data_IF_433741729972
#
_entry.id   IF_433741729972
#
_cell.length_a   1.000
_cell.length_b   1.000
_cell.length_c   1.000
_cell.angle_alpha   90.00
_cell.angle_beta   90.00
_cell.angle_gamma   90.00
#
_symmetry.space_group_name_H-M   'P 1'
#
loop_
_entity.id
_entity.type
_entity.pdbx_description
1 polymer ?
#
# COMPACT_ATOMS: atom_id res chain seq x y z
N UNK A 1 23.83 10.51 32.42
CA UNK A 1 22.45 10.69 32.46
C UNK A 1 22.42 9.70 31.40
N UNK A 2 21.89 8.43 31.17
CA UNK A 2 21.68 7.55 29.99
C UNK A 2 20.94 7.95 29.17
N UNK A 3 21.16 8.50 27.98
CA UNK A 3 20.27 8.85 26.57
C UNK A 3 19.05 8.27 26.19
N UNK A 4 18.05 8.05 26.57
CA UNK A 4 16.65 7.95 26.68
C UNK A 4 16.82 7.00 25.01
N UNK A 5 17.48 6.18 24.77
CA UNK A 5 17.48 5.34 23.53
C UNK A 5 16.00 4.69 23.33
N UNK A 6 15.18 4.14 24.15
CA UNK A 6 14.28 3.45 24.28
C UNK A 6 12.86 4.53 23.41
N UNK A 7 12.67 5.37 23.46
CA UNK A 7 11.64 6.37 22.86
C UNK A 7 11.78 6.77 21.37
N UNK A 8 12.08 6.10 20.78
CA UNK A 8 12.44 6.06 19.20
C UNK A 8 11.32 5.99 18.30
N UNK A 9 11.26 6.15 17.14
CA UNK A 9 10.47 5.81 15.86
C UNK A 9 10.07 4.56 15.84
N UNK A 10 11.07 3.26 16.08
CA UNK A 10 11.61 1.91 16.22
C UNK A 10 10.96 1.26 17.14
N UNK A 11 11.12 2.39 18.12
CA UNK A 11 10.27 0.99 19.33
C UNK A 11 8.71 1.63 19.52
N UNK A 12 8.59 2.81 19.08
CA UNK A 12 7.54 2.99 19.09
C UNK A 12 5.93 2.77 18.21
N UNK A 13 6.43 2.91 17.33
CA UNK A 13 5.51 2.72 16.26
C UNK A 13 5.86 1.50 15.12
N UNK A 14 7.11 1.73 14.86
CA UNK A 14 7.32 0.29 13.84
C UNK A 14 7.63 -1.08 14.02
N UNK A 15 7.69 -1.11 15.61
CA UNK A 15 7.64 -2.59 15.76
C UNK A 15 6.15 -2.91 16.21
N UNK A 16 5.99 -1.82 16.97
CA UNK A 16 4.60 -2.47 17.19
C UNK A 16 3.20 -2.65 15.81
N UNK A 17 4.20 -1.33 14.78
CA UNK A 17 2.81 -1.76 13.27
C UNK A 17 3.56 -3.61 12.90
N UNK A 18 4.66 -3.59 13.04
CA UNK A 18 5.11 -4.73 11.98
C UNK A 18 4.06 -6.23 13.14
N UNK A 19 4.24 -6.07 14.32
CA UNK A 19 3.28 -7.45 14.52
C UNK A 19 2.06 -7.63 14.86
N UNK A 20 1.65 -5.96 14.60
CA UNK A 20 0.14 -5.52 14.29
C UNK A 20 -0.26 -6.49 13.14
N UNK A 21 0.58 -5.91 11.87
CA UNK A 21 0.51 -6.93 10.58
C UNK A 21 0.76 -8.25 10.36
N UNK A 22 1.67 -9.11 11.33
CA UNK A 22 1.96 -10.53 11.85
C UNK A 22 0.23 -10.65 12.51
N UNK A 23 -0.05 -10.09 13.67
CA UNK A 23 -1.40 -10.47 13.68
C UNK A 23 -2.66 -10.35 12.57
N UNK A 24 -2.41 -9.92 11.88
CA UNK A 24 -3.14 -9.66 10.87
C UNK A 24 -3.12 -10.84 9.68
N UNK A 25 -2.34 -11.77 9.53
CA UNK A 25 -1.60 -13.06 9.00
C UNK A 25 -0.64 -12.34 8.20
N UNK A 26 0.26 -11.87 8.32
CA UNK A 26 1.29 -11.41 7.09
C UNK A 26 2.28 -12.19 7.99
N UNK A 27 3.62 -12.73 6.91
CA UNK A 27 4.63 -13.38 7.76
C UNK A 27 5.79 -12.60 7.66
N UNK A 28 6.23 -12.44 9.12
CA UNK A 28 7.51 -11.50 8.88
C UNK A 28 8.87 -11.89 8.22
N UNK A 29 9.45 -11.93 7.27
CA UNK A 29 11.01 -11.89 7.04
C UNK A 29 12.16 -10.97 7.93
N UNK A 30 12.58 -12.19 8.46
CA UNK A 30 14.25 -11.00 9.24
C UNK A 30 14.99 -10.75 8.22
N UNK A 31 15.96 -9.89 8.93
CA UNK A 31 16.95 -8.62 8.04
C UNK A 31 17.94 -9.63 7.57
N UNK A 32 18.31 -10.53 8.35
CA UNK A 32 19.61 -11.48 7.48
C UNK A 32 18.80 -12.94 7.10
N UNK A 33 17.39 -12.66 7.22
CA UNK A 33 16.77 -13.98 6.40
C UNK A 33 17.37 -14.42 5.09
N UNK A 34 16.95 -15.58 4.24
CA UNK A 34 17.64 -15.81 3.39
C UNK A 34 16.97 -15.39 2.15
N UNK A 35 15.10 -15.30 1.89
CA UNK A 35 14.74 -14.02 1.09
C UNK A 35 15.25 -12.68 1.24
N UNK A 36 15.33 -12.07 2.09
CA UNK A 36 15.83 -10.77 2.22
C UNK A 36 17.18 -10.73 1.65
N UNK A 37 18.07 -11.94 1.94
CA UNK A 37 19.53 -11.76 1.57
C UNK A 37 19.71 -12.13 0.39
N UNK A 38 18.85 -12.80 -1.01
CA UNK A 38 18.85 -13.15 -2.19
C UNK A 38 18.14 -12.20 -3.35
N UNK A 39 17.32 -11.31 -2.78
CA UNK A 39 15.86 -9.97 -3.31
C UNK A 39 17.03 -9.70 -4.29
N UNK A 40 16.51 -9.38 -5.54
CA UNK A 40 16.85 -7.89 -6.16
C UNK A 40 17.24 -6.88 -5.67
N UNK A 41 18.59 -6.42 -5.86
CA UNK A 41 19.02 -5.07 -4.65
C UNK A 41 18.02 -3.91 -5.83
N UNK A 42 17.87 -3.65 -7.02
CA UNK A 42 16.91 -2.41 -7.16
C UNK A 42 15.36 -2.70 -6.85
N UNK A 43 15.21 -3.23 -7.09
CA UNK A 43 13.65 -3.63 -7.12
C UNK A 43 13.15 -4.23 -5.83
N UNK A 44 14.08 -4.51 -4.73
CA UNK A 44 13.73 -5.62 -3.58
C UNK A 44 12.73 -6.67 -3.99
N UNK A 45 12.38 -7.58 -5.18
CA UNK A 45 11.64 -8.26 -5.54
C UNK A 45 12.17 -9.92 -4.75
N UNK A 46 11.59 -10.07 -4.03
CA UNK A 46 12.11 -11.54 -2.84
C UNK A 46 12.02 -12.72 -3.95
N UNK A 47 12.86 -12.65 -5.32
CA UNK A 47 13.00 -13.56 -6.28
C UNK A 47 12.60 -14.99 -6.11
N UNK A 48 13.50 -15.78 -5.37
CA UNK A 48 12.69 -17.42 -4.42
C UNK A 48 11.27 -17.31 -4.46
N UNK A 49 10.45 -16.51 -3.54
CA UNK A 49 9.54 -16.30 -3.18
C UNK A 49 8.30 -15.68 -4.73
N UNK A 50 8.60 -15.10 -5.48
CA UNK A 50 7.97 -14.67 -6.49
C UNK A 50 7.86 -15.97 -7.59
N UNK A 51 9.31 -16.49 -7.75
CA UNK A 51 9.54 -17.49 -8.63
C UNK A 51 8.28 -18.77 -8.36
N UNK A 52 8.66 -19.29 -6.76
CA UNK A 52 7.50 -20.03 -6.85
C UNK A 52 5.90 -19.57 -6.47
N UNK A 53 5.45 -18.87 -5.93
CA UNK A 53 4.06 -18.24 -6.56
C UNK A 53 3.78 -18.05 -8.18
N UNK A 54 4.44 -17.45 -9.07
CA UNK A 54 4.45 -17.54 -10.24
C UNK A 54 4.35 -18.56 -11.29
N UNK A 55 5.13 -19.75 -10.53
CA UNK A 55 5.12 -21.00 -11.24
C UNK A 55 3.65 -22.28 -10.52
N UNK A 56 3.28 -21.87 -9.58
CA UNK A 56 2.28 -22.13 -9.19
C UNK A 56 0.81 -21.66 -9.44
N UNK A 57 1.03 -20.28 -9.70
CA UNK A 57 -0.57 -19.80 -10.42
C UNK A 57 -0.20 -19.82 -12.16
N UNK A 58 1.31 -20.28 -12.68
CA UNK A 58 1.64 -20.56 -14.02
C UNK A 58 1.94 -21.69 -14.68
N UNK A 59 0.92 -23.07 -14.23
CA UNK A 59 1.58 -24.34 -14.18
C UNK A 59 2.42 -24.69 -15.54
N UNK A 60 1.64 -23.80 -16.88
CA UNK A 60 2.22 -24.42 -17.83
C UNK A 60 3.64 -23.75 -17.89
N UNK A 61 3.98 -22.90 -17.35
CA UNK A 61 5.14 -22.52 -17.61
C UNK A 61 6.91 -22.59 -16.62
N UNK A 62 7.69 -22.57 -16.84
CA UNK A 62 8.56 -23.27 -16.70
C UNK A 62 9.63 -22.10 -16.33
N UNK A 63 11.02 -22.75 -15.83
CA UNK A 63 11.85 -21.67 -15.00
C UNK A 63 12.09 -20.78 -15.55
N UNK A 64 12.64 -21.28 -16.93
CA UNK A 64 13.13 -20.21 -17.84
C UNK A 64 12.09 -19.16 -18.52
N UNK A 65 11.16 -19.87 -18.28
CA UNK A 65 10.07 -18.84 -18.85
C UNK A 65 9.84 -17.77 -17.33
N UNK A 66 10.08 -17.52 -16.33
CA UNK A 66 10.04 -17.20 -15.22
C UNK A 66 11.58 -16.27 -14.71
N UNK A 67 12.28 -16.84 -15.72
CA UNK A 67 13.53 -15.85 -15.95
C UNK A 67 13.36 -14.93 -16.46
N UNK A 68 12.18 -15.17 -17.79
CA UNK A 68 12.48 -14.20 -18.88
C UNK A 68 11.53 -12.99 -18.47
N UNK A 69 10.70 -13.64 -17.76
CA UNK A 69 9.40 -12.18 -17.19
C UNK A 69 10.12 -11.45 -16.45
N UNK A 70 10.79 -12.15 -15.06
CA UNK A 70 11.61 -11.16 -14.58
C UNK A 70 12.65 -9.85 -15.03
N UNK A 71 12.87 -10.55 -16.26
CA UNK A 71 13.83 -9.86 -17.43
C UNK A 71 12.96 -8.78 -17.54
N UNK A 72 11.97 -8.94 -17.87
CA UNK A 72 10.83 -8.41 -18.97
C UNK A 72 10.03 -6.98 -17.52
N UNK A 73 9.79 -7.93 -16.46
CA UNK A 73 9.45 -6.90 -15.83
C UNK A 73 10.59 -5.69 -15.20
N UNK A 74 11.66 -6.11 -15.12
CA UNK A 74 13.12 -5.04 -14.73
C UNK A 74 12.78 -4.17 -15.76
N UNK A 75 12.77 -4.62 -17.36
CA UNK A 75 12.59 -3.44 -18.45
C UNK A 75 11.92 -2.78 -18.28
N UNK A 76 10.66 -2.80 -17.92
CA UNK A 76 9.05 -2.32 -18.04
C UNK A 76 9.46 -1.16 -16.45
N UNK A 77 10.21 -1.64 -15.34
CA UNK A 77 10.43 -1.05 -14.46
C UNK A 77 11.25 0.25 -14.56
N UNK A 78 11.75 -0.03 -15.35
CA UNK A 78 12.97 1.14 -16.15
C UNK A 78 12.27 2.38 -16.70
N UNK A 79 11.39 1.87 -17.29
CA UNK A 79 10.13 3.02 -18.28
C UNK A 79 9.60 4.46 -17.11
N UNK A 80 9.86 5.53 -17.76
CA UNK A 80 8.96 6.69 -17.48
C UNK A 80 7.66 7.00 -17.21
N UNK A 81 7.39 5.97 -16.53
CA UNK A 81 5.67 6.04 -16.61
C UNK A 81 5.02 5.48 -15.18
N UNK A 82 5.86 6.27 -14.52
CA UNK A 82 4.86 5.58 -13.25
C UNK A 82 4.66 4.67 -12.83
N UNK A 83 5.30 3.29 -13.62
CA UNK A 83 5.07 2.09 -13.54
C UNK A 83 3.80 1.71 -14.12
N UNK A 84 3.32 2.47 -15.15
CA UNK A 84 1.98 1.71 -15.71
C UNK A 84 2.07 0.65 -16.49
N UNK A 85 3.32 0.34 -16.98
CA UNK A 85 3.47 -1.10 -17.71
C UNK A 85 3.67 -2.13 -17.20
N UNK A 86 4.32 -2.03 -15.57
CA UNK A 86 4.41 -2.90 -14.76
C UNK A 86 2.90 -3.36 -14.31
N UNK A 87 1.78 -2.40 -13.96
CA UNK A 87 0.40 -1.96 -13.32
C UNK A 87 0.01 -3.10 -14.33
N UNK A 88 -0.34 -2.62 -15.52
CA UNK A 88 -1.16 -3.36 -16.71
C UNK A 88 -0.64 -5.22 -16.62
N UNK A 89 0.96 -5.55 -16.32
CA UNK A 89 1.39 -6.61 -16.33
C UNK A 89 0.66 -7.27 -15.04
N UNK A 90 0.91 -6.47 -14.13
CA UNK A 90 0.44 -6.84 -12.84
C UNK A 90 -1.42 -7.49 -12.75
N UNK A 91 -2.02 -6.69 -13.87
CA UNK A 91 -3.39 -7.02 -13.77
C UNK A 91 -3.71 -8.00 -14.61
N UNK A 92 -2.71 -8.74 -15.21
CA UNK A 92 -3.16 -10.08 -15.99
C UNK A 92 -3.15 -9.82 -17.12
N UNK A 93 -2.92 -8.40 -17.68
CA UNK A 93 -2.70 -8.05 -19.07
C UNK A 93 -2.18 -8.90 -20.21
N UNK A 94 -0.96 -9.46 -20.01
CA UNK A 94 0.01 -10.34 -20.59
C UNK A 94 0.43 -11.86 -19.88
N UNK A 95 -0.96 -12.10 -20.20
CA UNK A 95 -1.28 -13.59 -20.21
C UNK A 95 -0.80 -14.25 -18.67
N UNK A 96 0.22 -13.95 -17.87
CA UNK A 96 0.84 -14.20 -16.81
C UNK A 96 -0.22 -13.95 -15.45
N UNK A 97 -0.25 -14.79 -14.33
CA UNK A 97 -0.92 -14.67 -13.20
C UNK A 97 0.38 -14.52 -12.12
N UNK A 98 0.22 -13.08 -11.36
CA UNK A 98 1.13 -13.15 -10.78
C UNK A 98 0.28 -12.71 -9.24
N UNK A 99 -0.67 -12.48 -9.12
CA UNK A 99 -1.95 -12.22 -7.92
C UNK A 99 -3.03 -13.10 -8.47
N UNK A 100 -3.28 -13.98 -7.51
CA UNK A 100 -5.14 -14.35 -7.29
C UNK A 100 -5.97 -13.11 -6.67
N UNK A 101 -6.43 -11.97 -7.11
CA UNK A 101 -7.21 -11.33 -6.83
C UNK A 101 -8.17 -11.51 -5.74
N UNK A 102 -9.05 -12.75 -6.25
CA UNK A 102 -10.40 -13.42 -5.98
C UNK A 102 -9.87 -13.72 -4.88
N UNK A 103 -8.87 -14.80 -4.21
CA UNK A 103 -8.82 -15.74 -3.37
C UNK A 103 -7.44 -15.38 -2.89
N UNK A 104 -7.50 -13.80 -1.22
CA UNK A 104 -6.77 -13.54 -1.27
C UNK A 104 -5.68 -14.49 -0.09
N UNK A 105 -6.23 -15.74 0.21
CA UNK A 105 -5.34 -16.97 1.17
C UNK A 105 -4.88 -17.86 0.15
N UNK A 106 -4.74 -17.47 -1.33
CA UNK A 106 -3.90 -18.64 -1.94
C UNK A 106 -2.34 -17.83 -2.43
N UNK A 107 -2.42 -16.36 -1.75
CA UNK A 107 -1.47 -15.44 -2.29
C UNK A 107 -0.37 -15.44 -0.89
N UNK A 108 0.73 -15.11 -0.89
CA UNK A 108 1.91 -14.69 0.72
C UNK A 108 1.63 -13.82 0.38
N UNK A 109 1.69 -13.03 2.17
CA UNK A 109 2.05 -11.73 2.19
C UNK A 109 2.99 -12.28 3.43
N UNK A 110 4.08 -10.94 2.90
CA UNK A 110 4.83 -11.07 3.72
C UNK A 110 5.38 -9.28 4.06
N UNK A 111 6.21 -9.44 5.42
CA UNK A 111 6.27 -7.90 5.78
C UNK A 111 8.01 -7.79 6.30
N UNK A 112 8.44 -6.77 6.01
CA UNK A 112 10.24 -6.78 6.74
C UNK A 112 10.16 -5.43 6.74
N UNK A 113 11.54 -5.30 7.79
CA UNK A 113 12.08 -4.08 8.06
C UNK A 113 12.59 -3.89 7.40
N UNK A 114 13.04 -1.96 7.58
CA UNK A 114 14.03 -1.56 7.05
C UNK A 114 15.51 -2.48 6.06
N UNK A 115 13.99 -2.29 4.79
CA UNK A 115 14.67 -3.65 3.78
C UNK A 115 15.59 -2.84 2.83
N UNK A 116 16.57 -2.42 2.38
CA UNK A 116 17.81 -1.71 2.29
C UNK A 116 17.29 -1.56 0.29
N UNK A 117 17.12 -0.86 -0.60
CA UNK A 117 16.40 -0.63 -1.69
C UNK A 117 17.78 0.41 -2.16
N UNK A 118 18.85 -0.50 -3.42
CA UNK A 118 20.62 0.00 -3.25
C UNK A 118 20.74 -0.33 -4.66
N UNK A 119 21.02 1.41 -5.31
CA UNK A 119 21.24 1.33 -7.12
C UNK A 119 23.17 2.35 -6.39
N UNK A 120 23.96 1.93 -6.97
CA UNK A 120 25.42 2.01 -6.97
C UNK A 120 25.70 2.08 -5.45
N UNK A 121 25.88 3.42 -5.14
CA UNK A 121 26.15 4.02 -3.57
C UNK A 121 25.19 4.90 -3.07
N UNK A 122 23.80 5.02 -4.47
CA UNK A 122 22.75 5.71 -3.10
C UNK A 122 22.04 4.61 -2.78
N UNK A 123 21.00 4.62 -1.38
CA UNK A 123 20.49 3.64 -0.80
C UNK A 123 19.04 4.61 -0.24
N UNK A 124 17.80 3.53 -0.18
CA UNK A 124 16.53 4.41 0.47
C UNK A 124 16.20 3.26 1.10
N UNK A 125 15.83 2.78 2.41
CA UNK A 125 15.58 1.70 2.99
C UNK A 125 14.32 2.29 4.20
N UNK A 126 13.08 2.27 3.13
CA UNK A 126 11.87 2.01 3.98
C UNK A 126 11.78 1.24 4.86
N UNK A 127 10.83 2.05 5.80
CA UNK A 127 10.42 1.28 7.85
C UNK A 127 10.06 0.10 7.63
N UNK A 128 8.69 -0.08 6.69
CA UNK A 128 8.37 -1.30 6.90
C UNK A 128 8.05 -1.47 4.80
N UNK A 129 8.59 -2.93 4.52
CA UNK A 129 8.00 -3.37 3.33
C UNK A 129 6.95 -4.46 3.39
N UNK A 130 5.90 -4.26 2.06
CA UNK A 130 4.61 -5.28 2.10
C UNK A 130 4.80 -6.05 1.29
N UNK A 131 5.19 -7.55 1.27
CA UNK A 131 5.27 -7.98 0.10
C UNK A 131 3.97 -8.90 -0.05
N UNK A 132 3.46 -9.00 -1.55
CA UNK A 132 2.78 -9.69 -2.38
C UNK A 132 3.21 -10.39 -2.88
N UNK A 133 3.09 -12.16 -2.45
CA UNK A 133 3.78 -12.74 -3.91
C UNK A 133 5.13 -12.69 -3.85
N UNK A 134 5.95 -12.36 -3.23
CA UNK A 134 7.60 -11.58 -2.92
C UNK A 134 7.38 -10.32 -3.80
N UNK A 135 6.88 -9.77 -4.84
CA UNK A 135 6.28 -8.27 -5.03
C UNK A 135 6.20 -7.62 -3.83
N UNK A 136 7.84 -6.43 -3.73
CA UNK A 136 7.30 -5.49 -2.63
C UNK A 136 6.10 -4.23 -3.29
N UNK A 137 5.05 -4.57 -3.31
CA UNK A 137 3.75 -3.30 -3.89
C UNK A 137 3.25 -2.40 -3.23
N UNK A 138 3.90 -2.37 -1.38
CA UNK A 138 3.84 -1.00 -1.00
C UNK A 138 4.93 -1.09 0.05
N UNK A 139 4.94 0.05 1.11
CA UNK A 139 5.50 0.05 1.88
C UNK A 139 5.04 1.21 2.99
N UNK A 140 5.81 1.64 3.91
CA UNK A 140 4.84 1.76 5.16
C UNK A 140 6.34 2.65 6.07
N UNK A 141 6.19 4.18 5.84
CA UNK A 141 7.24 4.96 6.72
C UNK A 141 6.81 5.79 7.64
N UNK A 142 7.34 5.19 9.31
CA UNK A 142 6.62 5.81 10.56
C UNK A 142 7.46 6.79 10.95
N UNK A 143 6.68 7.53 11.72
CA UNK A 143 7.14 8.64 12.45
C UNK A 143 6.80 8.61 14.06
N UNK A 144 8.13 9.32 14.72
CA UNK A 144 7.64 9.60 15.84
C UNK A 144 6.53 10.77 16.32
N UNK A 145 5.47 10.20 17.05
CA UNK A 145 4.10 11.15 17.53
C UNK A 145 4.68 12.09 17.91
N UNK A 146 4.25 13.34 17.59
CA UNK A 146 4.66 14.55 18.04
C UNK A 146 5.65 15.44 17.30
N UNK A 147 6.42 14.65 16.62
CA UNK A 147 7.74 14.86 16.16
C UNK A 147 7.70 16.64 15.70
N UNK A 148 8.34 17.29 15.50
CA UNK A 148 8.82 18.57 15.29
C UNK A 148 9.58 18.70 14.81
N UNK A 149 10.49 18.96 13.44
CA UNK A 149 11.32 19.62 12.76
C UNK A 149 11.09 20.70 12.17
N UNK A 150 12.16 21.58 12.01
CA UNK A 150 11.96 22.64 11.27
C UNK A 150 10.81 23.46 10.90
N UNK A 151 10.23 23.28 11.73
CA UNK A 151 8.56 23.84 12.08
C UNK A 151 7.76 22.24 11.16
N UNK A 152 8.22 21.74 10.82
CA UNK A 152 7.34 20.37 9.50
C UNK A 152 7.08 19.50 11.00
N UNK A 153 5.31 18.59 10.77
CA UNK A 153 5.47 17.21 11.18
C UNK A 153 6.51 16.42 10.55
N UNK A 154 6.57 14.93 11.20
CA UNK A 154 7.03 13.84 11.00
C UNK A 154 6.47 13.80 9.50
N UNK A 155 4.79 13.73 9.57
CA UNK A 155 4.22 13.28 8.58
C UNK A 155 4.86 14.20 7.45
N UNK A 156 4.53 15.87 7.15
CA UNK A 156 4.86 16.72 6.45
C UNK A 156 6.65 16.07 5.83
N UNK A 157 7.27 16.59 6.49
CA UNK A 157 8.44 15.83 6.04
C UNK A 157 8.78 14.47 5.55
N UNK A 158 8.20 14.01 5.88
CA UNK A 158 8.02 12.45 5.24
C UNK A 158 7.44 12.82 3.44
N UNK A 159 6.64 13.28 3.36
CA UNK A 159 6.11 13.77 2.36
C UNK A 159 7.07 14.24 1.54
N UNK A 160 7.68 14.96 1.97
CA UNK A 160 8.34 16.02 1.03
C UNK A 160 10.30 15.20 0.70
N UNK A 161 10.36 14.37 1.45
CA UNK A 161 11.30 13.09 1.29
C UNK A 161 10.77 11.93 0.23
N UNK A 162 9.46 11.88 0.45
CA UNK A 162 9.21 10.90 -0.78
C UNK A 162 8.89 11.13 -1.97
N UNK A 163 8.76 13.06 -2.14
CA UNK A 163 8.72 13.39 -3.19
C UNK A 163 9.76 13.57 -3.93
N UNK A 164 11.08 13.82 -3.12
CA UNK A 164 12.93 13.91 -3.72
C UNK A 164 12.76 12.11 -3.87
N UNK A 165 12.63 11.41 -3.34
CA UNK A 165 12.86 10.34 -3.82
C UNK A 165 12.10 9.99 -5.13
N UNK A 166 10.96 9.78 -5.44
CA UNK A 166 10.36 9.89 -6.66
C UNK A 166 11.45 10.65 -7.88
N UNK A 167 11.42 11.86 -8.09
CA UNK A 167 12.50 12.34 -8.82
C UNK A 167 13.88 11.52 -8.86
N UNK A 168 14.38 10.99 -7.97
CA UNK A 168 15.92 10.21 -8.46
C UNK A 168 15.59 9.04 -9.06
N UNK A 169 16.04 8.66 -10.34
CA UNK A 169 16.50 8.13 -11.25
C UNK A 169 16.80 6.71 -10.93
N UNK A 170 17.68 6.83 -9.67
CA UNK A 170 18.49 5.53 -9.29
C UNK A 170 17.31 4.72 -8.16
N UNK A 171 16.57 5.20 -8.28
CA UNK A 171 15.26 4.55 -7.33
C UNK A 171 14.37 3.75 -8.09
N UNK A 172 14.14 4.48 -9.56
CA UNK A 172 12.74 4.12 -10.80
C UNK A 172 12.31 2.83 -10.41
N UNK A 173 13.18 1.88 -10.76
CA UNK A 173 12.86 0.39 -10.58
C UNK A 173 11.74 0.57 -9.32
N UNK A 174 12.69 0.86 -8.23
CA UNK A 174 11.85 -0.01 -6.80
C UNK A 174 10.45 1.24 -6.75
N UNK A 175 10.40 2.62 -7.14
CA UNK A 175 9.71 3.38 -7.25
C UNK A 175 7.98 3.06 -8.32
N UNK A 176 8.31 2.28 -9.14
CA UNK A 176 7.92 1.97 -10.13
C UNK A 176 6.81 0.47 -9.87
N UNK A 177 7.71 -0.68 -9.08
CA UNK A 177 7.11 -1.64 -8.71
C UNK A 177 6.13 -1.33 -7.64
N UNK A 178 6.19 -0.19 -6.48
CA UNK A 178 5.83 -0.35 -5.46
C UNK A 178 4.43 0.29 -6.09
N UNK A 179 3.43 0.07 -5.54
CA UNK A 179 1.89 0.68 -6.14
C UNK A 179 1.30 1.29 -5.10
N UNK A 180 1.37 1.45 -3.69
CA UNK A 180 0.75 2.33 -2.49
C UNK A 180 2.24 2.20 -1.15
N UNK A 181 1.88 3.61 -0.87
CA UNK A 181 3.13 4.00 0.10
C UNK A 181 1.72 4.69 1.04
N UNK A 182 2.55 4.40 2.21
CA UNK A 182 2.19 5.06 3.61
C UNK A 182 2.35 5.47 4.47
N UNK A 183 2.15 6.37 5.08
CA UNK A 183 2.81 7.12 6.34
C UNK A 183 1.93 7.49 7.34
N UNK A 184 2.71 6.84 8.40
CA UNK A 184 2.11 7.36 9.84
C UNK A 184 3.24 7.91 11.22
N UNK A 185 2.41 8.77 11.92
CA UNK A 185 2.74 9.25 13.09
C UNK A 185 1.98 8.38 13.97
N UNK A 186 1.55 7.47 14.00
CA UNK A 186 0.71 7.01 15.02
C UNK A 186 -0.25 8.18 15.77
N UNK A 187 -0.61 9.22 15.74
CA UNK A 187 -1.32 10.13 15.96
C UNK A 187 -2.88 10.18 15.47
N UNK A 188 -4.50 10.41 16.08
CA UNK A 188 -5.06 10.43 15.34
C UNK A 188 -5.13 11.56 14.41
N UNK A 189 -6.27 11.45 13.25
CA UNK A 189 -6.62 12.10 11.77
C UNK A 189 -6.84 13.09 12.67
N UNK A 190 -6.29 14.66 12.43
CA UNK A 190 -7.38 15.70 12.70
C UNK A 190 -7.46 16.75 11.67
N UNK A 191 -8.81 17.18 11.09
CA UNK A 191 -9.13 17.91 9.86
C UNK A 191 -9.40 19.17 9.99
N UNK A 192 -8.92 20.21 9.32
CA UNK A 192 -9.09 22.04 9.93
C UNK A 192 -8.11 22.45 9.31
N UNK A 193 -8.49 23.79 8.47
CA UNK A 193 -7.67 24.38 7.78
C UNK A 193 -6.42 25.00 9.27
N UNK A 194 -5.69 25.20 8.65
CA UNK A 194 -4.25 25.38 9.17
C UNK A 194 -3.51 24.60 10.77
N UNK A 195 -4.16 23.62 10.55
CA UNK A 195 -3.90 22.13 11.45
C UNK A 195 -2.65 21.68 11.29
N UNK A 196 -1.66 21.37 12.14
CA UNK A 196 -0.61 20.45 11.61
C UNK A 196 -0.96 19.28 10.90
N UNK A 197 -0.21 18.89 9.92
CA UNK A 197 -0.53 17.45 9.60
C UNK A 197 -0.61 16.29 10.36
N UNK A 198 -1.07 15.57 11.14
CA UNK A 198 -0.58 14.25 11.70
C UNK A 198 -1.65 12.94 11.22
N UNK A 199 -1.60 12.08 11.71
CA UNK A 199 -1.83 11.00 11.94
C UNK A 199 -1.19 10.15 10.28
N UNK A 200 -2.21 8.87 9.91
CA UNK A 200 -1.94 8.09 8.84
C UNK A 200 -2.66 8.78 7.41
N UNK A 201 -1.81 7.88 6.14
CA UNK A 201 -1.64 8.59 5.41
C UNK A 201 -1.60 7.89 3.97
N UNK A 202 -1.71 8.02 2.88
CA UNK A 202 -1.41 6.47 1.79
C UNK A 202 -1.66 7.56 0.14
N UNK A 203 -0.87 7.01 -0.46
CA UNK A 203 -0.46 7.92 -1.89
C UNK A 203 0.02 6.54 -2.97
N UNK A 204 0.28 7.14 -3.93
CA UNK A 204 1.64 6.46 -4.78
C UNK A 204 2.14 7.35 -5.37
N UNK A 205 3.64 7.05 -6.17
CA UNK A 205 4.52 7.76 -7.17
C UNK A 205 3.58 8.77 -8.23
N UNK A 206 4.56 10.23 -8.01
CA UNK A 206 3.64 10.70 -9.31
C UNK A 206 5.00 11.24 -9.77
N UNK A 207 5.28 12.68 -11.06
CA UNK A 207 5.98 12.99 -11.09
C UNK A 207 6.28 14.17 -10.07
N UNK A 208 5.83 15.05 -10.09
CA UNK A 208 5.61 16.80 -9.38
C UNK A 208 4.96 16.96 -8.21
N UNK A 209 4.12 16.87 -8.06
CA UNK A 209 3.05 16.62 -6.63
C UNK A 209 2.41 15.46 -6.44
N UNK A 210 3.07 14.55 -5.56
CA UNK A 210 2.41 13.22 -4.80
C UNK A 210 1.00 13.98 -3.92
N UNK A 211 0.04 13.02 -4.57
CA UNK A 211 -1.03 13.17 -3.41
C UNK A 211 -1.05 12.49 -2.41
N UNK A 212 -1.04 12.76 -1.13
CA UNK A 212 -1.38 11.66 -0.09
C UNK A 212 -2.87 11.90 0.26
N UNK A 213 -3.76 11.03 0.68
CA UNK A 213 -4.74 11.32 1.07
C UNK A 213 -4.75 10.29 2.81
N UNK A 214 -5.35 11.05 3.13
CA UNK A 214 -6.01 10.37 5.04
C UNK A 214 -6.84 9.59 4.93
N UNK A 215 -6.77 8.29 5.28
CA UNK A 215 -7.46 7.38 5.67
C UNK A 215 -8.35 7.56 6.97
N UNK A 216 -9.70 7.31 6.58
CA UNK A 216 -10.61 7.06 7.60
C UNK A 216 -11.75 5.87 7.64
N UNK A 217 -11.66 5.04 8.57
CA UNK A 217 -12.68 4.47 8.47
C UNK A 217 -14.04 4.42 8.40
N UNK A 218 -14.70 4.35 7.75
CA UNK A 218 -16.18 4.65 7.97
C UNK A 218 -17.22 3.79 8.18
N UNK A 219 -16.51 2.10 8.47
CA UNK A 219 -17.36 1.17 9.02
C UNK A 219 -17.35 1.14 10.49
N UNK A 220 -17.72 0.30 10.92
CA UNK A 220 -17.80 -0.25 12.36
C UNK A 220 -16.83 -2.02 12.19
N UNK A 221 -15.42 -2.10 12.47
CA UNK A 221 -14.94 -3.10 12.33
C UNK A 221 -14.42 -3.25 13.48
N UNK A 222 -14.90 -4.80 14.00
CA UNK A 222 -14.23 -5.27 14.74
C UNK A 222 -13.03 -5.96 14.81
N UNK A 223 -11.92 -5.02 14.92
CA UNK A 223 -10.83 -5.25 14.34
C UNK A 223 -9.99 -6.11 15.61
N UNK A 224 -10.94 -6.45 16.95
CA UNK A 224 -10.13 -7.63 17.81
C UNK A 224 -11.08 -8.91 17.11
N UNK A 225 -11.45 -9.12 16.57
CA UNK A 225 -12.22 -10.18 15.78
C UNK A 225 -11.24 -10.76 14.56
N UNK A 226 -10.94 -9.68 13.30
CA UNK A 226 -9.89 -9.92 12.33
C UNK A 226 -8.58 -10.42 12.74
N UNK A 227 -7.70 -10.15 13.78
CA UNK A 227 -6.72 -10.40 14.22
C UNK A 227 -6.49 -11.54 15.23
N UNK A 228 -5.76 -12.06 15.27
CA UNK A 228 -4.63 -13.33 15.70
C UNK A 228 -3.48 -13.10 16.76
N UNK A 229 -4.10 -13.27 18.12
CA UNK A 229 -2.83 -12.98 19.44
C UNK A 229 -1.46 -13.34 18.63
N UNK A 230 -0.58 -12.99 18.55
CA UNK A 230 0.87 -13.72 18.64
C UNK A 230 1.03 -14.63 19.48
N UNK A 231 2.31 -15.44 19.64
CA UNK A 231 2.64 -16.08 20.85
C UNK A 231 4.09 -15.40 21.04
N UNK A 232 4.54 -15.61 22.08
CA UNK A 232 5.92 -15.02 22.66
C UNK A 232 6.70 -15.14 21.65
N UNK A 233 6.82 -16.39 21.26
CA UNK A 233 8.19 -16.80 20.57
C UNK A 233 8.04 -15.82 19.24
N UNK A 234 7.00 -15.67 18.85
CA UNK A 234 7.09 -14.66 17.59
C UNK A 234 7.22 -13.29 17.60
N UNK A 235 6.91 -12.73 19.31
CA UNK A 235 7.52 -11.41 19.52
C UNK A 235 9.04 -11.14 19.58
N UNK A 236 9.49 -12.50 19.70
CA UNK A 236 10.63 -12.94 20.73
C UNK A 236 11.56 -12.53 19.25
N UNK A 237 11.24 -13.27 18.39
CA UNK A 237 12.01 -13.48 17.32
C UNK A 237 12.22 -12.38 16.40
N UNK A 238 11.10 -11.21 16.31
CA UNK A 238 11.02 -9.51 15.75
C UNK A 238 11.85 -9.12 16.45
N UNK A 239 11.84 -8.93 18.33
CA UNK A 239 12.47 -8.07 19.09
C UNK A 239 13.97 -9.12 19.00
N UNK A 240 14.27 -9.86 18.78
CA UNK A 240 15.42 -10.11 18.37
C UNK A 240 16.26 -9.84 17.46
N UNK A 241 15.47 -9.78 15.88
CA UNK A 241 16.08 -9.59 14.67
C UNK A 241 16.78 -7.98 14.95
N UNK A 242 15.67 -7.05 15.36
CA UNK A 242 15.64 -5.75 15.78
C UNK A 242 16.91 -5.37 16.86
N UNK A 243 17.09 -6.29 17.60
CA UNK A 243 18.06 -6.52 18.99
C UNK A 243 17.44 -5.26 19.44
N UNK A 244 15.72 -5.82 20.56
CA UNK A 244 15.37 -4.74 21.08
C UNK A 244 14.69 -5.74 21.91
N UNK A 245 15.43 -6.75 22.37
CA UNK A 245 14.08 -8.15 23.63
C UNK A 245 14.42 -7.20 24.90
N UNK A 246 14.90 -6.27 25.31
CA UNK A 246 14.21 -5.19 26.63
C UNK A 246 12.80 -4.99 26.31
N UNK A 247 12.62 -4.23 24.86
CA UNK A 247 11.85 -3.74 24.83
C UNK A 247 10.19 -4.24 25.43
N UNK A 248 10.26 -5.76 25.49
CA UNK A 248 9.20 -6.39 26.04
C UNK A 248 9.21 -6.03 27.31
N UNK A 249 9.69 -5.67 28.64
CA UNK A 249 9.73 -5.72 29.85
C UNK A 249 8.92 -4.46 30.08
N UNK A 250 8.63 -3.46 28.85
CA UNK A 250 8.59 -1.90 29.02
C UNK A 250 6.88 -1.27 28.77
N UNK A 251 6.40 -1.17 30.25
CA UNK A 251 5.40 -1.19 29.94
C UNK A 251 4.12 -0.14 28.99
N UNK A 252 5.16 0.86 28.32
CA UNK A 252 5.23 1.63 26.71
C UNK A 252 4.78 0.54 25.61
N UNK A 253 5.60 -0.80 25.92
CA UNK A 253 5.50 -1.55 24.36
C UNK A 253 4.11 -2.19 24.41
N UNK A 254 3.94 -2.65 25.42
CA UNK A 254 2.46 -3.37 25.87
C UNK A 254 1.14 -1.77 25.54
N UNK A 255 1.11 -0.76 25.65
CA UNK A 255 -0.15 0.10 24.83
C UNK A 255 0.28 0.41 23.87
N UNK A 256 1.44 0.46 23.06
CA UNK A 256 1.91 1.14 21.45
C UNK A 256 1.22 -0.41 20.89
N UNK A 257 1.54 -1.72 21.08
CA UNK A 257 0.43 -3.26 20.89
C UNK A 257 -0.89 -3.05 20.70
N UNK A 258 -1.32 -2.17 21.46
CA UNK A 258 -2.86 -2.18 21.25
C UNK A 258 -3.37 -2.02 19.87
N UNK A 259 -4.40 -2.83 19.61
CA UNK A 259 -5.06 -2.71 18.64
C UNK A 259 -5.57 -1.41 17.76
N UNK A 260 -6.19 -0.76 18.71
CA UNK A 260 -7.01 0.68 18.45
C UNK A 260 -6.10 1.73 18.61
N UNK A 261 -4.35 1.57 18.64
CA UNK A 261 -3.71 3.16 18.47
C UNK A 261 -3.71 3.39 17.36
N UNK A 262 -3.73 4.49 16.59
CA UNK A 262 -3.99 5.04 15.32
C UNK A 262 -3.33 4.21 14.25
N UNK A 263 -1.95 4.25 14.26
CA UNK A 263 -1.51 3.50 13.43
C UNK A 263 -1.76 2.36 13.33
N UNK A 264 -2.45 1.19 14.07
CA UNK A 264 -2.79 0.12 13.98
C UNK A 264 -3.87 0.03 13.22
N UNK A 265 -4.71 0.86 13.85
CA UNK A 265 -6.40 0.86 13.28
C UNK A 265 -6.25 1.27 11.80
N UNK A 266 -5.48 2.28 11.33
CA UNK A 266 -5.05 1.94 10.04
C UNK A 266 -4.81 1.19 9.01
N UNK A 267 -4.22 0.37 10.30
CA UNK A 267 -3.00 -0.75 9.35
C UNK A 267 -4.08 -1.65 9.13
N UNK A 268 -5.02 -2.05 10.01
CA UNK A 268 -6.20 -3.15 10.02
C UNK A 268 -7.59 -2.62 9.20
N UNK A 269 -7.32 -1.37 8.87
CA UNK A 269 -8.25 -0.94 7.98
C UNK A 269 -7.76 -1.05 6.20
N UNK A 270 -6.23 -0.25 6.24
CA UNK A 270 -6.09 -0.47 4.96
C UNK A 270 -5.29 -1.49 4.23
N UNK A 271 -4.83 -2.33 5.29
CA UNK A 271 -4.05 -3.51 5.08
C UNK A 271 -4.78 -4.92 5.26
N UNK A 272 -5.60 -4.96 5.43
CA UNK A 272 -6.68 -5.97 5.01
C UNK A 272 -6.33 -6.74 3.98
N UNK A 273 -6.16 -8.05 3.83
CA UNK A 273 -5.57 -8.92 2.83
C UNK A 273 -6.64 -8.19 1.77
N UNK A 274 -7.78 -9.04 1.64
CA UNK A 274 -8.63 -8.33 0.90
C UNK A 274 -8.87 -6.64 0.37
N UNK A 275 -8.72 -5.44 1.48
CA UNK A 275 -8.80 -3.92 0.46
C UNK A 275 -7.25 -3.96 0.38
N UNK A 276 -5.84 -4.77 0.60
CA UNK A 276 -5.16 -4.36 0.02
C UNK A 276 -5.27 -4.32 -1.12
N UNK A 277 -5.58 -5.83 -1.66
CA UNK A 277 -5.67 -6.34 -3.10
C UNK A 277 -6.67 -5.96 -3.84
N UNK A 278 -7.89 -5.24 -3.39
CA UNK A 278 -8.95 -4.34 -4.08
C UNK A 278 -8.46 -3.08 -4.47
N UNK A 279 -7.43 -2.26 -3.86
CA UNK A 279 -7.22 -1.07 -3.95
C UNK A 279 -6.10 -1.50 -4.85
N UNK A 280 -4.80 -2.12 -4.95
CA UNK A 280 -4.28 -2.75 -5.82
C UNK A 280 -4.63 -2.66 -6.96
N UNK A 281 -5.87 -3.80 -7.07
CA UNK A 281 -6.63 -4.06 -8.68
C UNK A 281 -7.23 -2.75 -8.77
N UNK A 282 -8.40 -2.17 -8.11
CA UNK A 282 -8.98 -1.26 -8.57
C UNK A 282 -9.23 0.06 -8.41
N UNK A 283 -8.39 0.55 -7.07
CA UNK A 283 -7.91 1.04 -6.23
C UNK A 283 -6.45 2.18 -7.31
N UNK A 284 -6.37 2.10 -8.66
CA UNK A 284 -5.02 2.55 -9.25
C UNK A 284 -5.63 2.71 -10.29
N UNK A 285 -5.29 3.97 -11.18
CA UNK A 285 -5.79 4.91 -12.26
C UNK A 285 -4.73 5.36 -12.58
N UNK A 286 -4.38 5.51 -13.86
CA UNK A 286 -3.70 6.16 -14.65
C UNK A 286 -4.01 6.88 -15.64
N UNK A 287 -3.70 8.44 -15.87
CA UNK A 287 -5.03 9.42 -16.79
C UNK A 287 -3.60 10.40 -17.22
N UNK A 288 -3.98 10.71 -18.63
CA UNK A 288 -3.01 11.48 -18.99
C UNK A 288 -3.88 13.26 -19.01
N UNK A 289 -3.34 13.99 -18.33
CA UNK A 289 -3.76 15.39 -17.93
C UNK A 289 -3.42 16.34 -18.97
N UNK A 290 -3.89 17.34 -19.53
CA UNK A 290 -3.14 18.41 -20.05
C UNK A 290 -2.55 19.30 -19.08
N UNK A 291 -1.59 19.83 -18.84
CA UNK A 291 -0.73 20.74 -17.75
C UNK A 291 -1.44 21.86 -18.35
N UNK A 292 -1.09 23.50 -17.87
CA UNK A 292 -1.76 24.43 -17.80
C UNK A 292 -1.15 24.77 -19.04
N UNK A 293 0.34 24.30 -19.67
CA UNK A 293 1.26 24.64 -20.82
C UNK A 293 0.71 24.22 -21.86
N UNK A 294 -0.62 23.22 -21.92
CA UNK A 294 -0.39 22.14 -23.04
C UNK A 294 -0.11 21.04 -23.35
N UNK A 295 1.10 20.36 -22.15
CA UNK A 295 1.40 19.23 -22.40
C UNK A 295 0.79 18.24 -21.67
N UNK A 296 0.65 17.03 -22.65
CA UNK A 296 -0.08 15.75 -21.81
C UNK A 296 1.07 15.16 -20.81
N UNK A 297 0.76 15.51 -20.03
CA UNK A 297 1.04 14.27 -18.57
C UNK A 297 0.73 13.39 -18.28
N UNK A 298 1.04 11.99 -18.03
CA UNK A 298 0.62 10.95 -17.11
C UNK A 298 0.39 11.35 -15.61
N UNK A 299 -0.61 10.90 -15.01
CA UNK A 299 -0.74 10.81 -13.58
C UNK A 299 -1.29 9.54 -12.88
N UNK A 300 -1.06 9.32 -11.61
CA UNK A 300 -1.51 8.18 -11.32
C UNK A 300 -2.20 8.56 -10.04
N UNK A 301 -3.41 8.30 -9.78
CA UNK A 301 -4.53 8.25 -8.82
C UNK A 301 -4.91 7.58 -7.95
N UNK A 302 -5.21 7.47 -7.13
CA UNK A 302 -5.43 6.80 -5.83
C UNK A 302 -6.62 6.37 -5.29
N UNK A 303 -7.34 5.69 -5.44
CA UNK A 303 -8.86 5.43 -4.99
C UNK A 303 -8.69 6.28 -3.43
N UNK A 304 -9.51 7.30 -3.10
CA UNK A 304 -9.73 7.88 -1.69
C UNK A 304 -10.56 6.97 -1.19
N UNK A 305 -10.59 7.60 0.71
CA UNK A 305 -11.51 6.41 1.35
C UNK A 305 -12.81 6.68 1.22
N UNK A 306 -13.87 7.65 1.01
CA UNK A 306 -15.18 7.51 0.47
C UNK A 306 -15.44 7.19 -0.56
N UNK A 307 -14.93 7.18 -1.41
CA UNK A 307 -14.94 6.38 -3.05
C UNK A 307 -14.95 4.48 -2.74
N UNK A 308 -14.04 4.39 -1.99
CA UNK A 308 -13.77 3.07 -1.41
C UNK A 308 -15.25 1.99 -1.17
N UNK A 309 -15.98 3.23 0.09
CA UNK A 309 -16.71 2.74 0.83
C UNK A 309 -17.81 3.29 -0.19
N UNK A 310 -18.36 3.64 -0.68
CA UNK A 310 -19.49 3.86 -1.51
C UNK A 310 -18.96 3.41 -2.91
N UNK A 311 -17.95 2.75 -3.37
CA UNK A 311 -17.97 1.37 -4.66
C UNK A 311 -19.18 0.34 -3.45
N UNK A 312 -17.80 -0.02 -2.28
CA UNK A 312 -18.53 -1.29 -1.65
C UNK A 312 -19.97 -0.90 -1.06
N UNK A 313 -20.52 0.03 -1.26
CA UNK A 313 -21.93 -0.13 -0.71
C UNK A 313 -22.77 -0.21 -1.84
N UNK A 314 -22.37 0.71 -3.20
CA UNK A 314 -22.74 0.43 -4.40
C UNK A 314 -23.02 -1.09 -4.61
N UNK A 315 -21.96 -1.82 -5.11
CA UNK A 315 -21.84 -3.49 -5.10
C UNK A 315 -22.96 -4.19 -3.97
N UNK A 316 -22.94 -3.37 -2.81
CA UNK A 316 -23.70 -4.62 -1.44
C UNK A 316 -25.75 -4.11 -1.95
N UNK A 317 -25.92 -2.56 -2.30
CA UNK A 317 -27.15 -2.28 -2.70
C UNK A 317 -27.57 -3.14 -3.85
N UNK A 318 -26.65 -3.33 -4.80
CA UNK A 318 -27.39 -3.99 -6.51
C UNK A 318 -27.11 -5.10 -6.25
N UNK A 319 -26.04 -6.15 -4.88
CA UNK A 319 -26.38 -7.60 -5.02
C UNK A 319 -27.34 -8.15 -3.68
N UNK A 320 -28.34 -6.82 -2.99
CA UNK A 320 -29.98 -6.89 -2.61
C UNK A 320 -31.27 -6.23 -3.62
N UNK A 321 -30.45 -6.70 -5.10
CA UNK A 321 -31.62 -6.23 -6.56
C UNK A 321 -32.55 -4.79 -6.03
N UNK A 322 -31.65 -4.04 -5.87
CA UNK A 322 -31.45 -2.70 -5.73
C UNK A 322 -31.46 -2.12 -6.68
N UNK A 323 -32.54 -1.41 -7.56
CA UNK A 323 -32.79 -1.13 -9.21
C UNK A 323 -32.07 0.46 -9.02
N UNK A 324 -32.31 1.57 -7.88
CA UNK A 324 -32.27 2.76 -8.11
C UNK A 324 -31.79 3.07 -6.78
N UNK A 325 -30.65 4.04 -6.70
CA UNK A 325 -30.45 4.55 -5.79
C UNK A 325 -29.98 6.18 -5.97
N UNK A 326 -29.04 6.85 -4.50
CA UNK A 326 -28.68 8.15 -4.52
C UNK A 326 -27.55 7.85 -3.57
N UNK A 327 -26.49 8.13 -4.37
CA UNK A 327 -24.74 8.89 -3.69
C UNK A 327 -24.97 9.80 -3.49
N UNK A 328 -24.57 10.06 -2.09
CA UNK A 328 -24.86 11.44 -1.38
C UNK A 328 -23.06 11.58 -1.05
N UNK A 329 -22.24 12.65 -2.04
CA UNK A 329 -20.81 12.85 -1.45
C UNK A 329 -21.09 14.08 -1.76
N UNK A 330 -20.01 15.06 -0.52
CA UNK A 330 -19.59 16.02 -0.53
C UNK A 330 -19.11 16.75 -1.72
N UNK A 331 -18.84 18.03 -1.97
CA UNK A 331 -18.08 18.77 -2.93
C UNK A 331 -17.04 18.50 -2.76
N UNK A 332 -15.84 18.65 -3.77
CA UNK A 332 -14.46 18.24 -3.96
C UNK A 332 -14.08 16.98 -3.43
N UNK A 333 -15.19 15.64 -2.86
CA UNK A 333 -15.13 14.68 -2.97
C UNK A 333 -14.66 13.45 -3.78
N UNK A 334 -14.52 14.19 -5.07
CA UNK A 334 -14.21 13.32 -6.22
C UNK A 334 -15.59 12.23 -6.42
N UNK A 335 -16.38 12.81 -6.92
CA UNK A 335 -17.40 12.46 -7.35
C UNK A 335 -17.15 11.64 -8.84
N UNK A 336 -16.50 12.01 -9.80
CA UNK A 336 -16.25 11.96 -11.18
C UNK A 336 -14.95 10.84 -11.16
N UNK A 337 -14.46 10.99 -10.19
CA UNK A 337 -13.57 9.10 -9.71
C UNK A 337 -13.81 8.47 -9.50
N UNK A 338 -15.22 8.42 -8.63
CA UNK A 338 -15.67 7.95 -8.13
C UNK A 338 -16.78 6.85 -9.01
N UNK A 339 -17.38 7.47 -10.20
CA UNK A 339 -18.09 7.22 -11.43
C UNK A 339 -16.74 6.43 -12.03
N UNK A 340 -16.05 6.42 -12.15
CA UNK A 340 -14.38 6.06 -13.05
C UNK A 340 -14.27 4.73 -12.24
N UNK A 341 -14.20 4.68 -11.04
CA UNK A 341 -13.81 3.27 -10.37
C UNK A 341 -14.74 2.83 -10.54
N UNK A 342 -15.82 3.05 -10.00
CA UNK A 342 -17.29 2.22 -10.23
C UNK A 342 -17.63 1.61 -11.57
N UNK A 343 -17.24 2.09 -13.15
CA UNK A 343 -17.15 1.72 -13.98
C UNK A 343 -16.12 0.07 -14.05
N UNK A 344 -15.17 0.24 -13.55
CA UNK A 344 -14.26 -1.15 -13.73
C UNK A 344 -13.95 -1.92 -12.63
N UNK A 345 -14.65 -1.24 -11.80
CA UNK A 345 -14.95 -2.11 -10.68
C UNK A 345 -16.30 -3.41 -11.02
N UNK A 346 -17.81 -2.45 -11.28
CA UNK A 346 -18.72 -2.62 -11.31
C UNK A 346 -18.50 -3.74 -13.02
N UNK A 347 -17.95 -3.50 -13.96
CA UNK A 347 -17.71 -4.47 -14.96
C UNK A 347 -17.01 -5.74 -14.65
N UNK A 348 -16.67 -5.22 -13.85
CA UNK A 348 -15.46 -7.28 -13.42
C UNK A 348 -16.55 -7.64 -12.43
N UNK A 349 -17.78 -6.68 -11.81
CA UNK A 349 -18.39 -7.58 -10.72
C UNK A 349 -18.87 -7.95 -11.66
N UNK A 350 -20.38 -7.41 -12.45
CA UNK A 350 -21.39 -8.45 -13.72
C UNK A 350 -20.33 -9.11 -14.42
N UNK A 351 -19.33 -9.50 -14.81
CA UNK A 351 -18.69 -10.40 -16.00
C UNK A 351 -18.62 -11.88 -15.14
N UNK A 352 -17.99 -11.22 -13.86
CA UNK A 352 -18.21 -12.99 -13.21
C UNK A 352 -19.86 -13.42 -13.21
N UNK A 353 -20.82 -12.88 -13.21
CA UNK A 353 -21.84 -13.34 -13.65
C UNK A 353 -22.38 -13.61 -14.96
N UNK A 354 -21.83 -13.19 -15.66
CA UNK A 354 -21.98 -13.36 -17.42
C UNK A 354 -22.67 -12.40 -18.05
N UNK A 355 -22.49 -10.86 -17.12
CA UNK A 355 -23.18 -10.01 -17.50
C UNK A 355 -22.46 -9.21 -18.25
N UNK A 356 -22.76 -8.21 -19.37
CA UNK A 356 -21.84 -7.36 -19.71
C UNK A 356 -22.41 -5.95 -19.56
N UNK A 357 -21.93 -5.36 -18.55
CA UNK A 357 -22.73 -4.29 -18.38
C UNK A 357 -22.35 -2.70 -19.28
N UNK A 358 -23.66 -2.07 -19.69
CA UNK A 358 -23.55 -1.06 -20.30
C UNK A 358 -23.15 0.64 -19.46
N UNK A 359 -22.77 1.23 -19.53
CA UNK A 359 -22.85 2.87 -18.30
C UNK A 359 -23.15 3.89 -18.99
N UNK A 360 -23.84 4.39 -18.54
CA UNK A 360 -24.42 5.74 -19.33
C UNK A 360 -24.58 6.79 -18.23
N UNK A 361 -23.72 7.90 -18.64
CA UNK A 361 -23.72 9.11 -17.94
C UNK A 361 -23.78 10.40 -18.77
N UNK A 362 -24.77 10.79 -17.21
CA UNK A 362 -25.94 12.20 -17.88
C UNK A 362 -25.20 13.43 -17.34
N UNK A 363 -24.52 14.64 -17.81
CA UNK A 363 -23.90 15.58 -17.20
C UNK A 363 -24.36 16.85 -17.37
N UNK A 364 -24.45 17.61 -16.40
CA UNK A 364 -25.14 19.21 -16.95
C UNK A 364 -24.22 20.55 -17.69
N UNK A 365 -23.53 19.40 -17.32
CA UNK A 365 -21.88 20.92 -17.98
C UNK A 365 -21.01 19.86 -18.87
N UNK A 366 -20.39 20.88 -19.53
CA UNK A 366 -19.54 20.16 -21.49
C UNK A 366 -18.16 19.74 -20.17
N UNK A 367 -17.82 21.03 -19.38
CA UNK A 367 -16.61 20.24 -18.71
C UNK A 367 -16.31 19.43 -17.50
N UNK A 368 -17.20 18.51 -17.64
CA UNK A 368 -17.54 17.19 -16.75
C UNK A 368 -17.19 15.78 -17.58
#
# INVERSE_FOLDING_TARGET
>A
MAKRKDFSELTRVQIPAALHLMRMGYTYLPRNGKEIAERDPDTNILVSVFKEQFLKFNNYLTEDDFERELANIKLELDQNDLGRSFFKRLQGQEDAIYIDWENPEVNTFHLALEVTCQNGQDEFRPDIVIFVNGLPLSYIEVKQPNAIRDGKTGIQSEQDRTRYRFENRKFRRFNNITQLISLSDNLAYISGQGQQKQGSYYGSNAYSKTKFNAFKEEREVDFLNSIVPLRDEQIDFVLEDVKRVALKSQPEFTTNLQPDTPCNTFLSSLYQKERLLFMLHFGLVYVEEESKEGQIQLQKHVMRYPQYFATRAIEETIAKGVKKGVIWHTQGSGKTALAFFNIRYLTNYFSKQGIVPQFYFVVDRLDL
#
